data_IF_290237663625
#
_entry.id   IF_290237663625
#
_cell.length_a   1.000
_cell.length_b   1.000
_cell.length_c   1.000
_cell.angle_alpha   90.00
_cell.angle_beta   90.00
_cell.angle_gamma   90.00
#
_symmetry.space_group_name_H-M   'P 1'
#
loop_
_entity.id
_entity.type
_entity.pdbx_description
1 polymer ?
#
# COMPACT_ATOMS: atom_id res chain seq x y z
N UNK A 1 2.12 91.98 -2.00
CA UNK A 1 0.85 91.96 -1.43
C UNK A 1 1.41 90.96 -0.09
N UNK A 2 0.80 91.47 1.16
CA UNK A 2 1.31 90.93 2.23
C UNK A 2 1.07 89.00 2.53
N UNK A 3 2.28 88.40 2.66
CA UNK A 3 1.39 87.37 3.11
C UNK A 3 1.13 86.71 4.47
N UNK A 4 -0.20 86.12 4.03
CA UNK A 4 -1.35 85.44 5.36
C UNK A 4 -0.59 84.32 6.32
N UNK A 5 -0.46 85.46 7.48
CA UNK A 5 0.15 84.36 8.74
C UNK A 5 -0.94 83.74 9.08
N UNK A 6 -0.89 82.27 9.02
CA UNK A 6 -1.97 81.27 9.59
C UNK A 6 -1.52 81.62 11.56
N UNK A 7 -2.38 81.31 12.21
CA UNK A 7 -2.29 80.60 13.18
C UNK A 7 -1.73 79.36 13.23
N UNK A 8 -1.10 79.40 14.54
CA UNK A 8 -0.33 77.92 14.92
C UNK A 8 -1.32 77.18 15.13
N UNK A 9 -1.10 75.50 14.69
CA UNK A 9 -2.36 74.24 15.10
C UNK A 9 -2.78 74.34 16.58
N UNK A 10 -3.51 73.91 16.65
CA UNK A 10 -4.33 73.21 18.07
C UNK A 10 -3.19 72.23 18.44
N UNK A 11 -2.89 72.39 20.12
CA UNK A 11 -1.77 71.36 20.66
C UNK A 11 -2.62 69.90 20.49
N UNK A 12 -2.22 68.57 19.89
CA UNK A 12 -2.10 67.39 19.93
C UNK A 12 -2.72 67.01 21.20
N UNK A 13 -4.69 66.65 20.76
CA UNK A 13 -5.37 66.08 22.20
C UNK A 13 -4.89 64.55 21.72
N UNK A 14 -4.16 64.29 23.01
CA UNK A 14 -3.99 63.07 23.19
C UNK A 14 -5.20 61.82 23.33
N UNK A 15 -5.01 60.98 22.62
CA UNK A 15 -5.99 60.02 22.09
C UNK A 15 -5.60 58.83 22.76
N UNK A 16 -6.20 57.99 24.20
CA UNK A 16 -5.86 57.25 25.00
C UNK A 16 -6.02 56.33 23.89
N UNK A 17 -4.81 55.61 24.08
CA UNK A 17 -4.84 53.85 23.70
C UNK A 17 -5.53 53.02 23.88
N UNK A 18 -6.47 52.08 23.62
CA UNK A 18 -7.61 51.70 23.95
C UNK A 18 -6.92 50.64 25.10
N UNK A 19 -7.35 49.77 26.33
CA UNK A 19 -6.82 49.12 27.25
C UNK A 19 -6.82 47.90 26.21
N UNK A 20 -5.39 46.90 26.56
CA UNK A 20 -5.31 45.57 25.97
C UNK A 20 -6.06 44.66 26.07
N UNK A 21 -6.55 44.11 24.78
CA UNK A 21 -7.44 42.89 24.99
C UNK A 21 -7.23 41.92 25.89
N UNK A 22 -8.05 41.41 26.96
CA UNK A 22 -7.63 40.38 27.60
C UNK A 22 -7.83 38.91 26.37
N UNK A 23 -6.34 38.57 26.81
CA UNK A 23 -6.22 37.13 26.27
C UNK A 23 -6.12 36.28 24.85
N UNK A 24 -5.01 36.61 24.36
CA UNK A 24 -4.21 35.96 23.36
C UNK A 24 -3.98 34.76 23.86
N UNK A 25 -4.71 33.66 24.07
CA UNK A 25 -4.09 32.05 24.36
C UNK A 25 -3.26 31.94 23.15
N UNK A 26 -1.97 31.75 23.59
CA UNK A 26 -1.01 31.45 22.30
C UNK A 26 -1.26 29.35 22.38
N UNK A 27 -1.12 29.83 20.94
CA UNK A 27 -1.45 28.17 20.17
C UNK A 27 -0.79 27.28 21.05
N UNK A 28 -1.52 26.03 21.23
CA UNK A 28 -0.33 25.19 22.21
C UNK A 28 0.93 24.61 20.91
N UNK A 29 1.83 24.63 21.91
CA UNK A 29 2.75 23.93 21.03
C UNK A 29 2.47 22.71 20.33
N UNK A 30 2.89 22.54 19.32
CA UNK A 30 2.57 21.80 18.17
C UNK A 30 3.20 19.86 18.63
N UNK A 31 3.78 19.70 19.84
CA UNK A 31 4.05 18.97 20.43
C UNK A 31 3.66 18.91 21.78
N UNK A 32 3.26 17.80 21.98
CA UNK A 32 3.18 17.03 23.48
C UNK A 32 3.85 15.90 23.20
N UNK A 33 5.01 15.53 24.19
CA UNK A 33 5.29 14.65 24.58
C UNK A 33 4.62 13.07 24.95
N UNK A 34 4.10 12.79 24.38
CA UNK A 34 3.19 11.60 25.10
C UNK A 34 3.92 11.17 26.96
N UNK A 35 2.98 11.28 27.79
CA UNK A 35 3.33 10.59 29.17
C UNK A 35 4.11 9.67 28.94
N UNK A 36 5.59 8.90 30.00
CA UNK A 36 6.28 8.31 30.29
C UNK A 36 5.47 6.97 30.71
N UNK A 37 4.40 6.52 30.54
CA UNK A 37 3.67 5.46 30.83
C UNK A 37 2.62 4.66 29.65
N UNK A 38 2.73 5.52 28.66
CA UNK A 38 2.00 5.36 27.17
C UNK A 38 4.05 4.94 26.36
N UNK A 39 4.55 4.27 26.86
CA UNK A 39 5.12 3.55 25.84
C UNK A 39 4.32 2.46 25.17
N UNK A 40 3.61 2.66 23.68
CA UNK A 40 3.19 1.26 22.89
C UNK A 40 3.83 0.33 23.35
N UNK A 41 4.00 -0.66 23.96
CA UNK A 41 4.65 -1.81 23.26
C UNK A 41 4.46 -1.77 21.92
N UNK A 42 5.61 -1.78 21.21
CA UNK A 42 5.85 -1.88 20.29
C UNK A 42 5.17 -3.28 19.54
N UNK A 43 4.09 -3.27 19.33
CA UNK A 43 3.58 -4.15 18.70
C UNK A 43 4.45 -4.22 17.26
N UNK A 44 5.52 -5.08 17.41
CA UNK A 44 6.81 -5.07 16.20
C UNK A 44 5.89 -6.66 15.19
N UNK A 45 4.52 -6.25 15.13
CA UNK A 45 3.83 -7.45 14.10
C UNK A 45 3.63 -6.78 13.10
N UNK A 46 4.27 -7.11 12.11
CA UNK A 46 4.23 -6.11 10.91
C UNK A 46 2.94 -7.23 9.86
N UNK A 47 1.65 -7.03 9.68
CA UNK A 47 0.84 -8.08 9.61
C UNK A 47 -0.05 -7.40 8.58
N UNK A 48 -0.81 -7.35 7.76
CA UNK A 48 -1.36 -7.67 6.28
C UNK A 48 -2.22 -6.06 6.87
N UNK A 49 -2.70 -5.13 6.59
CA UNK A 49 -3.60 -4.21 7.10
C UNK A 49 -4.78 -3.94 5.81
N UNK A 50 -5.95 -3.96 6.33
CA UNK A 50 -7.05 -3.60 5.30
C UNK A 50 -7.04 -2.09 5.15
N UNK A 51 -7.47 -1.62 3.69
CA UNK A 51 -7.23 -0.74 2.53
C UNK A 51 -8.04 0.36 3.41
N UNK A 52 -8.16 1.80 3.41
CA UNK A 52 -8.97 2.73 3.69
C UNK A 52 -10.29 2.44 3.19
N UNK A 53 -11.40 3.20 4.08
CA UNK A 53 -12.84 2.78 3.15
C UNK A 53 -12.87 2.97 1.47
N UNK A 54 -13.37 2.12 1.09
CA UNK A 54 -13.61 2.57 -0.87
C UNK A 54 -12.19 2.21 -1.58
N UNK A 55 -11.08 2.23 -0.83
CA UNK A 55 -9.86 1.60 -1.56
C UNK A 55 -10.10 0.06 -1.86
N UNK A 56 -9.55 -0.57 -2.89
CA UNK A 56 -8.91 -1.65 -3.00
C UNK A 56 -7.60 -1.77 -2.74
N UNK A 57 -7.28 -3.04 -1.93
CA UNK A 57 -5.45 -3.21 -1.72
C UNK A 57 -5.32 -4.45 -2.67
N UNK A 58 -3.96 -4.29 -3.30
CA UNK A 58 -3.69 -5.21 -4.48
C UNK A 58 -2.16 -5.56 -3.95
N UNK A 59 -1.81 -6.65 -3.64
CA UNK A 59 -0.37 -6.96 -3.23
C UNK A 59 0.28 -7.69 -4.78
N UNK A 60 1.65 -7.33 -4.49
CA UNK A 60 2.04 -8.25 -5.86
C UNK A 60 3.36 -8.99 -5.12
N UNK A 61 4.13 -9.69 -6.15
CA UNK A 61 5.11 -10.58 -5.62
C UNK A 61 5.64 -11.27 -6.94
N UNK A 62 6.99 -11.36 -7.05
CA UNK A 62 7.55 -12.67 -7.95
C UNK A 62 8.87 -13.25 -7.38
N UNK A 63 8.66 -14.42 -8.11
CA UNK A 63 9.87 -15.21 -7.81
C UNK A 63 10.84 -15.61 -8.80
N UNK A 64 12.05 -15.34 -8.57
CA UNK A 64 12.99 -15.78 -9.96
C UNK A 64 13.64 -16.63 -9.30
N UNK A 65 13.93 -17.62 -9.97
CA UNK A 65 15.35 -18.92 -9.72
C UNK A 65 16.07 -18.81 -10.94
N UNK A 66 17.43 -17.79 -10.33
CA UNK A 66 18.43 -18.20 -11.54
C UNK A 66 18.86 -19.53 -12.26
N UNK A 67 19.04 -20.30 -11.49
CA UNK A 67 19.79 -21.82 -11.94
C UNK A 67 18.90 -22.49 -13.08
N UNK A 68 17.36 -22.13 -13.21
CA UNK A 68 16.57 -22.82 -14.18
C UNK A 68 16.03 -21.54 -14.91
N UNK A 69 16.35 -20.07 -14.94
CA UNK A 69 15.91 -19.09 -15.69
C UNK A 69 13.88 -19.57 -15.67
N UNK A 70 13.77 -19.54 -14.50
CA UNK A 70 12.21 -19.44 -14.35
C UNK A 70 11.57 -18.15 -13.41
N UNK A 71 11.07 -17.74 -13.87
CA UNK A 71 10.29 -16.65 -12.92
C UNK A 71 8.47 -16.54 -13.05
N UNK A 72 8.15 -15.65 -11.78
CA UNK A 72 6.55 -16.25 -11.73
C UNK A 72 6.37 -15.04 -11.19
N UNK A 73 5.59 -14.42 -11.03
CA UNK A 73 4.33 -13.23 -10.73
C UNK A 73 3.29 -13.68 -10.50
N UNK A 74 2.77 -12.99 -9.21
CA UNK A 74 1.22 -13.21 -8.76
C UNK A 74 0.75 -11.77 -8.54
N UNK A 75 -0.24 -11.41 -7.67
CA UNK A 75 -1.26 -10.41 -6.90
C UNK A 75 -2.32 -11.28 -6.22
N UNK A 76 -2.20 -10.85 -5.34
CA UNK A 76 -3.99 -10.95 -4.77
C UNK A 76 -4.39 -9.40 -4.76
N UNK A 77 -6.03 -9.00 -4.91
CA UNK A 77 -6.57 -7.99 -4.73
C UNK A 77 -7.64 -8.24 -3.84
N UNK A 78 -7.69 -7.50 -2.78
CA UNK A 78 -8.94 -7.35 -1.58
C UNK A 78 -9.91 -5.85 -1.59
N UNK A 79 -10.52 -6.09 -1.38
CA UNK A 79 -11.21 -4.59 -1.15
C UNK A 79 -11.63 -4.12 0.69
N UNK A 80 -11.81 -3.15 0.91
CA UNK A 80 -12.26 -2.90 2.03
C UNK A 80 -11.93 -3.12 2.86
N UNK A 81 -13.10 -4.22 2.67
CA UNK A 81 -13.57 -5.54 4.18
C UNK A 81 -12.18 -6.88 3.96
N UNK A 82 -11.48 -6.56 3.20
CA UNK A 82 -10.62 -7.33 3.12
C UNK A 82 -10.79 -8.61 2.26
N UNK A 83 -12.18 -9.02 1.87
CA UNK A 83 -12.75 -10.27 0.95
C UNK A 83 -11.64 -10.29 -0.41
N UNK A 84 -11.95 -11.17 -1.05
CA UNK A 84 -10.95 -11.14 -1.96
C UNK A 84 -12.11 -10.69 -2.94
N UNK A 85 -11.40 -10.18 -4.04
CA UNK A 85 -11.80 -9.47 -5.32
C UNK A 85 -11.68 -10.21 -6.70
N UNK A 86 -9.95 -10.33 -6.22
CA UNK A 86 -9.56 -11.08 -7.46
C UNK A 86 -8.20 -11.54 -7.19
N UNK A 87 -7.39 -12.63 -7.99
CA UNK A 87 -5.61 -12.88 -8.24
C UNK A 87 -5.50 -13.23 -8.98
N UNK A 88 -4.25 -12.77 -9.28
CA UNK A 88 -3.78 -13.17 -10.92
C UNK A 88 -2.54 -13.93 -10.74
N UNK A 89 -1.75 -14.53 -11.60
CA UNK A 89 -0.23 -15.07 -11.61
C UNK A 89 -0.14 -15.96 -12.73
N UNK A 90 1.19 -15.67 -12.97
CA UNK A 90 1.77 -15.95 -14.82
C UNK A 90 3.17 -16.61 -14.06
N UNK A 91 3.71 -17.30 -14.98
CA UNK A 91 4.86 -17.85 -15.63
C UNK A 91 5.25 -16.26 -16.70
N UNK A 92 6.33 -15.98 -16.24
CA UNK A 92 7.29 -14.88 -17.25
C UNK A 92 8.70 -15.15 -17.55
N UNK A 93 9.23 -14.97 -18.55
CA UNK A 93 10.79 -14.75 -18.82
C UNK A 93 11.24 -12.95 -17.98
N UNK A 94 11.92 -13.55 -17.36
CA UNK A 94 12.79 -12.16 -16.61
C UNK A 94 14.49 -12.59 -16.44
N UNK A 95 15.01 -11.71 -16.58
CA UNK A 95 16.60 -12.14 -16.95
C UNK A 95 17.08 -11.46 -15.11
N UNK A 96 16.33 -10.97 -14.41
CA UNK A 96 16.60 -10.56 -12.90
C UNK A 96 15.08 -10.54 -12.27
N UNK A 97 14.77 -11.09 -10.63
CA UNK A 97 14.82 -10.79 -9.80
C UNK A 97 13.68 -9.23 -9.84
N UNK A 98 14.21 -8.25 -9.97
CA UNK A 98 13.76 -6.84 -9.89
C UNK A 98 13.07 -6.53 -11.42
N UNK A 99 13.63 -7.66 -12.52
CA UNK A 99 12.63 -7.16 -13.64
C UNK A 99 11.57 -8.26 -13.34
N UNK A 100 11.37 -9.37 -12.44
CA UNK A 100 10.09 -10.13 -12.52
C UNK A 100 9.05 -9.00 -11.46
N UNK A 101 9.64 -8.72 -10.22
CA UNK A 101 8.95 -7.52 -9.48
C UNK A 101 7.93 -6.40 -10.29
N UNK A 102 8.83 -5.93 -11.23
CA UNK A 102 8.11 -4.51 -12.22
C UNK A 102 6.90 -5.50 -13.13
N UNK A 103 7.45 -6.75 -13.02
CA UNK A 103 6.30 -7.26 -14.45
C UNK A 103 5.15 -7.45 -13.45
N UNK A 104 5.16 -8.11 -12.15
CA UNK A 104 4.15 -8.44 -10.92
C UNK A 104 3.14 -6.64 -11.20
N UNK A 105 4.16 -5.79 -11.09
CA UNK A 105 3.46 -4.40 -10.43
C UNK A 105 3.27 -3.89 -11.96
N UNK A 106 3.73 -4.42 -13.36
CA UNK A 106 2.58 -4.15 -14.44
C UNK A 106 1.39 -4.62 -14.68
N UNK A 107 1.49 -5.80 -14.80
CA UNK A 107 0.11 -6.33 -14.56
C UNK A 107 -0.77 -6.92 -13.93
N UNK A 108 -0.31 -5.91 -12.31
CA UNK A 108 -1.50 -5.80 -11.38
C UNK A 108 -2.10 -4.16 -11.77
N UNK A 109 -1.37 -3.10 -12.05
CA UNK A 109 -1.81 -1.91 -12.33
C UNK A 109 -2.99 -2.49 -13.49
N UNK A 110 -2.24 -2.53 -14.57
CA UNK A 110 -3.39 -3.43 -15.70
C UNK A 110 -4.55 -4.26 -15.68
N UNK A 111 -4.41 -4.91 -14.92
CA UNK A 111 -5.57 -5.98 -14.51
C UNK A 111 -6.53 -5.13 -13.72
N UNK A 112 -6.20 -4.16 -12.70
CA UNK A 112 -6.53 -3.54 -11.79
C UNK A 112 -7.63 -2.27 -12.28
N UNK A 113 -6.96 -1.57 -13.83
CA UNK A 113 -7.27 -0.63 -14.31
C UNK A 113 -8.74 -1.35 -15.42
N UNK A 114 -8.38 -2.43 -16.45
CA UNK A 114 -9.42 -3.03 -17.02
C UNK A 114 -10.55 -3.75 -16.25
N UNK A 115 -10.29 -4.29 -14.96
CA UNK A 115 -11.65 -4.60 -14.22
C UNK A 115 -11.93 -3.60 -13.68
N UNK A 116 -12.15 -1.91 -13.94
CA UNK A 116 -12.59 -0.73 -13.43
C UNK A 116 -12.55 -0.50 -12.16
N UNK A 117 -11.35 -1.05 -11.61
CA UNK A 117 -10.95 -0.61 -10.15
C UNK A 117 -10.23 0.71 -10.69
N UNK A 118 -10.47 1.77 -9.61
CA UNK A 118 -10.38 3.66 -9.54
C UNK A 118 -9.85 4.41 -8.08
N UNK A 119 -9.75 3.25 -7.30
CA UNK A 119 -9.31 3.28 -5.68
C UNK A 119 -8.56 2.41 -5.36
N UNK A 120 -7.11 2.69 -5.57
CA UNK A 120 -6.29 1.36 -5.27
C UNK A 120 -4.99 1.45 -4.80
N UNK A 121 -4.73 1.09 -3.72
CA UNK A 121 -3.16 0.95 -3.09
C UNK A 121 -2.65 -0.97 -3.35
N UNK A 122 -1.81 -0.18 -4.57
CA UNK A 122 -0.51 -1.34 -4.53
C UNK A 122 0.65 -1.42 -3.58
N UNK A 123 0.52 -2.67 -3.34
CA UNK A 123 1.75 -2.77 -2.03
C UNK A 123 2.67 -3.95 -2.86
N UNK A 124 4.00 -3.71 -2.72
CA UNK A 124 4.86 -4.55 -3.70
C UNK A 124 6.20 -4.99 -2.23
N UNK A 125 6.82 -6.18 -1.93
CA UNK A 125 7.72 -5.64 -1.15
C UNK A 125 9.22 -5.48 -1.36
N UNK A 126 9.01 -5.36 -2.86
CA UNK A 126 10.36 -4.58 -3.34
C UNK A 126 10.42 -2.90 -3.50
N UNK A 127 11.07 -2.88 -2.78
CA UNK A 127 11.58 -0.84 -2.21
C UNK A 127 11.81 -0.38 -3.40
N UNK A 128 12.94 -1.30 -4.37
CA UNK A 128 13.74 -0.94 -4.66
C UNK A 128 12.42 -0.72 -6.21
N UNK A 129 11.90 -1.63 -6.41
CA UNK A 129 10.82 -1.38 -7.91
C UNK A 129 9.84 -0.33 -7.37
N UNK A 130 9.02 0.16 -6.20
CA UNK A 130 8.46 1.03 -6.30
C UNK A 130 8.88 2.24 -6.08
N UNK A 131 10.40 2.19 -5.10
CA UNK A 131 11.21 3.52 -6.03
C UNK A 131 12.03 3.94 -7.34
N UNK A 132 11.64 3.35 -8.11
CA UNK A 132 11.97 3.19 -9.58
C UNK A 132 10.76 3.75 -10.34
N UNK A 133 9.43 3.11 -10.32
CA UNK A 133 8.17 2.99 -10.68
C UNK A 133 7.89 4.97 -10.35
N UNK A 134 8.23 5.28 -8.95
CA UNK A 134 8.05 6.39 -8.63
C UNK A 134 8.59 7.77 -9.58
N UNK A 135 10.36 7.24 -9.81
CA UNK A 135 10.78 8.27 -10.36
C UNK A 135 10.78 8.35 -11.97
N UNK A 136 10.10 9.56 -12.04
CA UNK A 136 9.67 9.82 -13.50
C UNK A 136 10.57 10.47 -14.29
N UNK A 137 12.26 9.74 -14.42
CA UNK A 137 13.22 9.98 -15.18
C UNK A 137 13.13 9.43 -16.92
N UNK A 138 12.68 8.64 -16.83
CA UNK A 138 12.28 7.80 -18.45
C UNK A 138 11.49 8.93 -19.29
N UNK A 139 11.96 8.85 -20.21
CA UNK A 139 11.19 10.04 -21.31
C UNK A 139 11.04 9.11 -22.49
N UNK A 140 12.54 8.45 -22.64
CA UNK A 140 12.40 7.20 -24.12
C UNK A 140 12.73 5.80 -23.35
N UNK A 141 12.21 4.95 -23.36
CA UNK A 141 12.94 3.95 -23.18
C UNK A 141 13.90 3.48 -24.24
N UNK A 142 15.04 2.73 -23.67
CA UNK A 142 16.01 2.45 -24.92
C UNK A 142 16.19 0.55 -25.00
N UNK A 143 14.96 0.09 -23.49
CA UNK A 143 15.49 -1.34 -23.45
C UNK A 143 13.75 -1.73 -23.02
N UNK A 144 13.41 -2.89 -23.02
CA UNK A 144 12.03 -3.91 -22.49
C UNK A 144 12.00 -3.25 -20.94
N UNK A 145 13.10 -3.40 -20.31
CA UNK A 145 12.43 -3.03 -18.63
C UNK A 145 12.51 -1.63 -18.54
N UNK A 146 13.15 -0.50 -19.53
CA UNK A 146 12.69 1.04 -19.19
C UNK A 146 11.15 0.72 -19.50
N UNK A 147 10.85 -0.32 -20.90
CA UNK A 147 9.44 0.28 -21.26
C UNK A 147 8.34 -0.29 -19.90
N UNK A 148 8.55 -1.57 -19.44
CA UNK A 148 7.95 -1.61 -18.09
C UNK A 148 7.60 -0.84 -17.05
N UNK A 149 8.39 -0.16 -17.04
CA UNK A 149 8.69 1.19 -15.84
C UNK A 149 8.10 2.08 -16.44
N UNK A 150 8.22 2.25 -18.03
CA UNK A 150 7.23 3.64 -18.45
C UNK A 150 5.81 3.19 -18.09
N UNK A 151 5.43 1.84 -18.92
CA UNK A 151 4.08 1.25 -18.69
C UNK A 151 3.34 1.69 -17.02
N UNK A 152 4.20 1.46 -16.11
CA UNK A 152 3.59 1.23 -14.86
C UNK A 152 3.43 2.74 -14.30
N UNK A 153 4.69 3.46 -15.19
CA UNK A 153 4.46 5.11 -14.56
C UNK A 153 2.81 5.72 -15.18
N UNK A 154 2.73 5.10 -16.78
CA UNK A 154 1.39 5.20 -17.42
C UNK A 154 0.37 4.96 -16.71
N UNK A 155 0.16 3.94 -16.26
CA UNK A 155 -0.77 3.69 -15.43
C UNK A 155 -1.09 4.14 -14.26
N UNK A 156 0.19 4.36 -13.14
CA UNK A 156 -0.23 5.41 -12.39
C UNK A 156 -0.41 6.60 -12.31
N UNK A 157 -0.34 7.01 -13.84
CA UNK A 157 -0.80 8.81 -14.00
C UNK A 157 -1.81 8.62 -14.66
N UNK A 158 -2.71 7.51 -15.44
CA UNK A 158 -3.78 7.57 -15.36
C UNK A 158 -5.19 8.32 -14.22
N UNK A 159 -6.39 8.71 -15.32
CA UNK A 159 -7.69 8.86 -14.05
C UNK A 159 -8.13 8.29 -13.18
N UNK A 160 -7.27 7.93 -12.38
CA UNK A 160 -8.12 7.00 -10.90
C UNK A 160 -6.83 7.56 -9.46
N UNK A 161 -7.19 7.40 -8.41
CA UNK A 161 -6.62 6.97 -7.36
C UNK A 161 -5.89 5.74 -7.42
N UNK A 162 -4.35 6.02 -7.46
CA UNK A 162 -3.46 4.58 -7.55
C UNK A 162 -2.28 5.26 -6.55
N UNK A 163 -1.78 4.63 -5.18
CA UNK A 163 -1.13 4.71 -5.00
C UNK A 163 -0.26 3.07 -5.20
N UNK A 164 0.95 3.63 -5.58
CA UNK A 164 2.46 2.34 -5.67
C UNK A 164 3.00 3.03 -4.58
N UNK A 165 3.35 1.21 -2.98
CA UNK A 165 3.69 1.78 -2.26
C UNK A 165 4.60 0.63 -1.89
N UNK A 166 5.80 0.60 -0.71
CA UNK A 166 6.11 -0.79 -0.03
C UNK A 166 5.86 -0.96 1.32
N UNK A 167 5.48 -2.18 1.06
CA UNK A 167 5.04 -3.16 2.27
C UNK A 167 6.15 -3.71 2.79
N UNK A 168 6.06 -4.48 4.05
CA UNK A 168 7.11 -5.39 4.47
C UNK A 168 6.49 -6.82 3.79
N UNK A 169 7.32 -7.93 3.75
CA UNK A 169 7.33 -9.10 3.48
C UNK A 169 5.97 -10.14 4.35
N UNK A 170 5.99 -9.90 5.27
CA UNK A 170 4.50 -10.05 6.22
C UNK A 170 3.70 -9.67 5.80
N UNK A 171 3.13 -8.06 5.56
CA UNK A 171 2.47 -7.88 4.76
C UNK A 171 1.82 -8.21 3.68
N UNK A 172 2.96 -9.00 2.68
CA UNK A 172 2.80 -9.45 1.35
C UNK A 172 2.47 -11.09 0.77
N UNK A 173 2.41 -11.71 2.19
CA UNK A 173 2.52 -13.00 2.29
C UNK A 173 1.71 -13.74 2.12
N UNK A 174 0.16 -13.12 1.30
CA UNK A 174 -0.70 -13.55 0.58
C UNK A 174 0.08 -13.96 -1.39
N UNK A 175 0.49 -13.01 -1.44
CA UNK A 175 0.46 -12.68 -2.76
C UNK A 175 2.08 -13.73 -3.13
N UNK A 176 3.38 -13.98 -1.73
CA UNK A 176 4.21 -14.91 -2.03
C UNK A 176 4.20 -16.16 -2.11
N UNK A 177 2.85 -16.34 -0.96
CA UNK A 177 2.22 -17.67 -0.74
C UNK A 177 1.79 -18.12 -2.76
N UNK A 178 1.08 -17.57 -3.21
CA UNK A 178 0.23 -17.56 -4.29
C UNK A 178 1.32 -18.06 -5.54
N UNK A 179 2.48 -16.34 -5.58
CA UNK A 179 3.77 -16.91 -6.19
C UNK A 179 4.49 -18.33 -6.38
N UNK A 180 4.93 -19.03 -4.92
CA UNK A 180 5.23 -19.99 -4.56
C UNK A 180 4.61 -21.29 -4.99
N UNK A 181 3.59 -21.29 -4.97
CA UNK A 181 2.79 -22.14 -6.17
C UNK A 181 2.85 -22.51 -7.35
N UNK A 182 3.17 -21.66 -8.27
CA UNK A 182 2.74 -21.35 -9.56
C UNK A 182 4.45 -21.79 -10.13
N UNK A 183 5.46 -21.65 -9.84
CA UNK A 183 6.88 -22.66 -10.13
C UNK A 183 6.55 -23.37 -11.06
N UNK A 184 5.95 -24.28 -11.03
CA UNK A 184 5.27 -25.32 -11.86
C UNK A 184 4.13 -25.29 -13.14
N UNK A 185 3.67 -24.30 -13.65
CA UNK A 185 2.62 -23.94 -13.97
C UNK A 185 2.56 -23.13 -15.26
N UNK A 186 1.95 -22.77 -16.30
CA UNK A 186 1.93 -22.32 -17.75
C UNK A 186 2.56 -20.64 -17.85
N UNK A 187 3.10 -20.29 -19.06
CA UNK A 187 2.97 -19.00 -19.55
C UNK A 187 2.04 -18.34 -19.51
N UNK A 188 1.04 -18.63 -19.44
CA UNK A 188 -0.28 -18.17 -19.46
C UNK A 188 -0.79 -17.27 -18.50
N UNK A 189 -1.62 -16.25 -18.23
CA UNK A 189 -2.11 -15.49 -17.64
C UNK A 189 -3.37 -16.08 -16.92
N UNK A 190 -3.40 -16.48 -15.70
CA UNK A 190 -4.33 -16.87 -15.01
C UNK A 190 -4.91 -16.14 -14.20
N UNK A 191 -6.32 -15.78 -14.56
CA UNK A 191 -6.73 -14.62 -13.49
C UNK A 191 -7.82 -15.85 -12.37
N UNK A 192 -7.58 -15.72 -11.02
CA UNK A 192 -8.35 -16.30 -9.55
C UNK A 192 -9.81 -15.43 -9.52
N UNK A 193 -11.08 -15.71 -9.60
CA UNK A 193 -12.07 -15.21 -9.07
C UNK A 193 -12.42 -15.85 -8.02
N UNK A 194 -12.04 -16.94 -7.27
CA UNK A 194 -12.00 -17.38 -6.16
C UNK A 194 -10.18 -17.32 -5.67
N UNK A 195 -10.47 -17.67 -4.70
CA UNK A 195 -8.84 -17.23 -3.85
C UNK A 195 -8.63 -19.17 -4.01
N UNK A 196 -7.33 -20.10 -4.40
CA UNK A 196 -7.38 -21.13 -4.05
C UNK A 196 -7.56 -21.50 -2.75
N UNK A 197 -7.66 -22.94 -2.01
CA UNK A 197 -7.93 -23.07 -1.17
C UNK A 197 -6.67 -23.20 0.08
N UNK A 198 -5.27 -23.09 -0.18
CA UNK A 198 -3.81 -22.80 -0.03
C UNK A 198 -4.15 -21.90 0.58
N UNK A 199 -4.45 -20.24 0.25
CA UNK A 199 -4.50 -19.11 0.62
C UNK A 199 -5.40 -18.81 1.87
N UNK A 200 -6.45 -19.63 2.10
CA UNK A 200 -7.59 -19.85 2.85
C UNK A 200 -7.13 -19.35 4.30
N UNK A 201 -6.00 -20.36 4.76
CA UNK A 201 -5.22 -19.46 6.01
C UNK A 201 -4.86 -18.10 6.52
N UNK A 202 -3.66 -17.88 5.32
CA UNK A 202 -3.70 -16.74 5.04
C UNK A 202 -4.55 -15.63 5.51
N UNK A 203 -5.71 -15.78 4.28
CA UNK A 203 -6.59 -15.12 4.08
C UNK A 203 -7.39 -14.59 5.36
N UNK A 204 -7.45 -15.55 6.14
CA UNK A 204 -8.40 -15.62 7.09
C UNK A 204 -7.08 -15.23 8.54
N UNK A 205 -5.65 -15.62 8.71
CA UNK A 205 -4.84 -14.36 9.13
C UNK A 205 -4.83 -13.01 8.98
N UNK A 206 -4.78 -12.88 8.10
CA UNK A 206 -4.80 -11.19 7.51
C UNK A 206 -5.90 -10.97 8.09
N UNK A 207 -7.12 -11.31 7.84
CA UNK A 207 -8.39 -10.89 8.08
C UNK A 207 -8.75 -10.33 9.63
N UNK A 208 -7.92 -11.48 10.47
CA UNK A 208 -7.80 -11.71 12.26
C UNK A 208 -6.40 -10.80 12.78
N UNK A 209 -5.83 -10.26 11.75
CA UNK A 209 -5.00 -9.03 12.31
C UNK A 209 -3.40 -9.89 12.67
N UNK A 210 -3.77 -11.57 12.32
CA UNK A 210 -2.54 -12.21 12.91
C UNK A 210 -1.18 -11.64 12.53
N UNK A 211 0.43 -11.74 13.04
CA UNK A 211 1.08 -11.19 12.79
C UNK A 211 1.67 -12.83 12.45
N UNK A 212 2.47 -12.63 11.27
CA UNK A 212 3.43 -13.64 10.26
C UNK A 212 4.63 -13.13 10.70
N UNK A 213 5.47 -14.53 11.26
CA UNK A 213 6.91 -14.68 11.47
C UNK A 213 7.31 -14.16 10.15
N UNK A 214 9.00 -13.37 10.12
CA UNK A 214 9.31 -13.21 9.58
C UNK A 214 10.16 -14.06 8.38
N UNK A 215 10.10 -15.45 9.20
CA UNK A 215 10.73 -16.92 8.30
C UNK A 215 9.51 -17.16 7.54
N UNK A 216 8.49 -16.30 7.26
CA UNK A 216 7.27 -16.67 6.12
C UNK A 216 6.87 -18.31 5.92
N UNK A 217 6.32 -18.15 7.25
CA UNK A 217 4.86 -19.43 7.60
C UNK A 217 4.21 -19.03 9.10
N UNK A 218 2.79 -19.48 8.82
CA UNK A 218 2.28 -19.26 10.15
C UNK A 218 2.63 -21.04 10.66
N UNK A 219 3.15 -20.11 12.01
CA UNK A 219 3.33 -22.18 12.78
C UNK A 219 2.54 -22.58 13.29
N UNK A 220 2.51 -23.91 13.92
CA UNK A 220 1.96 -24.95 14.29
C UNK A 220 0.41 -24.72 14.96
N UNK A 221 0.99 -23.97 15.75
CA UNK A 221 -0.60 -22.93 16.89
C UNK A 221 -1.08 -22.04 15.91
N UNK A 222 -0.65 -21.37 15.14
CA UNK A 222 -1.53 -20.26 14.66
C UNK A 222 -2.19 -21.00 13.43
N UNK A 223 -1.80 -22.31 13.16
CA UNK A 223 -2.61 -23.16 12.03
C UNK A 223 -3.07 -23.53 12.62
N UNK A 224 -3.16 -24.03 13.81
CA UNK A 224 -4.47 -25.26 14.19
C UNK A 224 -5.57 -24.32 15.18
N UNK A 225 -5.38 -23.10 15.32
CA UNK A 225 -5.95 -22.08 15.65
C UNK A 225 -6.83 -21.62 14.24
N UNK A 226 -6.56 -21.05 13.09
CA UNK A 226 -6.84 -21.17 12.55
C UNK A 226 -7.53 -22.07 11.45
N UNK A 227 -7.54 -23.23 11.60
CA UNK A 227 -8.35 -24.51 11.36
C UNK A 227 -9.47 -24.46 12.46
N UNK A 228 -9.78 -24.16 13.03
CA UNK A 228 -10.85 -23.97 14.55
C UNK A 228 -11.61 -23.18 14.21
N UNK A 229 -11.13 -21.87 13.72
CA UNK A 229 -11.85 -20.59 13.33
C UNK A 229 -12.35 -20.46 12.04
N UNK A 230 -12.03 -21.13 11.44
CA UNK A 230 -12.16 -21.41 9.99
C UNK A 230 -13.21 -22.75 9.89
N UNK A 231 -13.35 -23.56 10.87
CA UNK A 231 -14.49 -24.75 10.98
C UNK A 231 -15.78 -24.05 11.80
N UNK A 232 -15.55 -23.39 12.55
CA UNK A 232 -16.82 -22.12 13.00
C UNK A 232 -17.42 -21.30 11.94
N UNK A 233 -16.53 -20.74 11.40
CA UNK A 233 -16.96 -19.42 10.71
C UNK A 233 -18.08 -19.98 9.29
N UNK A 234 -17.48 -21.74 9.07
CA UNK A 234 -18.34 -22.38 8.11
C UNK A 234 -19.39 -22.85 8.65
N UNK A 235 -19.13 -23.38 9.68
CA UNK A 235 -20.57 -23.79 10.26
C UNK A 235 -21.39 -22.69 10.74
N UNK A 236 -21.26 -21.59 10.56
CA UNK A 236 -22.07 -20.56 10.82
C UNK A 236 -22.29 -19.78 9.29
N UNK A 237 -22.16 -20.55 8.14
CA UNK A 237 -22.41 -20.09 6.79
C UNK A 237 -21.54 -18.55 6.59
N UNK A 238 -20.47 -18.28 7.19
CA UNK A 238 -20.11 -17.07 7.17
C UNK A 238 -18.38 -17.03 6.08
N UNK A 239 -18.38 -16.36 5.37
CA UNK A 239 -17.95 -16.55 4.32
C UNK A 239 -16.23 -14.90 4.80
N UNK A 240 -15.15 -15.26 4.57
CA UNK A 240 -14.30 -14.71 4.92
C UNK A 240 -13.46 -13.90 3.82
N UNK A 241 -13.91 -14.75 2.61
CA UNK A 241 -12.87 -14.33 1.11
C UNK A 241 -14.28 -14.35 0.46
#
# INVERSE_FOLDING_TARGET
MNPIFLPPPPPFSFIPFPPPSPSAVPPPPLYCPPPPHFLPTISTGIHWNKPPPGFVKLNTDASYKYNCQRSSIAGVCRDEDGIWMFGFSSRVQSGSSFEAELMAVREALKLAWDKGLRRVILESDSESVVNRIRNQTIRQPKNQMEEIILECQRYGSRAWSCFIQHTLREGNFAADALTKKLASESFDLHVWNHPPESLSLILLADMVGMEVPRHGALDKNQIAHLKVMKRELLARNLHWY
#
